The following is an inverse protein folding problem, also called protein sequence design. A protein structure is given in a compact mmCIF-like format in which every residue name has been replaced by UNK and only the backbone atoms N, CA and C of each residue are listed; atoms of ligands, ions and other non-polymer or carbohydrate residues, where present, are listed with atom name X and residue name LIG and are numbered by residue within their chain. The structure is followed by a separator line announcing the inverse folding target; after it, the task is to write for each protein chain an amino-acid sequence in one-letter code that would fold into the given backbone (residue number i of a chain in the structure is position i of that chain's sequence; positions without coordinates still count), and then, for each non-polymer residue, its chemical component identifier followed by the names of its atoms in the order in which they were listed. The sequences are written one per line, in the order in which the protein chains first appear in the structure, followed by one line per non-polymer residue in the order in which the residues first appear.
data_IF_545822919691
#
_entry.id   IF_545822919691
#
_cell.length_a   1.000
_cell.length_b   1.000
_cell.length_c   1.000
_cell.angle_alpha   90.00
_cell.angle_beta   90.00
_cell.angle_gamma   90.00
#
_symmetry.space_group_name_H-M   'P 1'
#
loop_
_entity.id
_entity.type
_entity.pdbx_description
1 polymer ?
#
# COMPACT_ATOMS: atom_id res chain seq x y z
N UNK A 1 25.43 72.91 -14.24
CA UNK A 1 24.92 71.62 -14.58
C UNK A 1 26.78 71.15 -14.94
N UNK A 2 27.25 70.22 -14.01
CA UNK A 2 28.24 69.83 -14.01
C UNK A 2 28.27 68.68 -15.13
N UNK A 3 28.07 69.08 -16.29
CA UNK A 3 28.38 67.58 -17.44
C UNK A 3 29.51 66.72 -16.96
N UNK A 4 29.76 66.00 -16.31
CA UNK A 4 30.98 65.42 -15.69
C UNK A 4 31.01 64.07 -15.88
N UNK A 5 31.86 63.56 -16.79
CA UNK A 5 32.14 62.02 -17.25
C UNK A 5 31.78 60.78 -16.37
N UNK A 6 31.43 60.83 -14.91
CA UNK A 6 31.19 60.63 -13.41
C UNK A 6 29.08 60.65 -13.62
N UNK A 7 28.45 61.60 -14.24
CA UNK A 7 27.07 61.77 -13.92
C UNK A 7 26.64 60.86 -15.01
N UNK A 8 25.84 59.78 -14.79
CA UNK A 8 24.47 59.03 -15.28
C UNK A 8 23.16 59.47 -15.56
N UNK A 9 23.43 60.66 -14.90
CA UNK A 9 21.25 61.18 -15.34
C UNK A 9 21.51 61.46 -16.40
N UNK A 10 22.29 62.00 -17.66
CA UNK A 10 21.78 62.07 -18.81
C UNK A 10 21.19 60.49 -19.87
N UNK A 11 21.89 59.63 -19.32
CA UNK A 11 21.71 58.41 -19.86
C UNK A 11 20.80 57.42 -19.57
N UNK A 12 19.93 57.81 -18.15
CA UNK A 12 19.28 57.21 -17.60
C UNK A 12 17.67 57.89 -17.64
N UNK A 13 17.97 59.29 -17.89
CA UNK A 13 16.65 60.43 -17.67
C UNK A 13 16.09 59.81 -19.66
N UNK A 14 17.14 60.15 -20.28
CA UNK A 14 17.11 60.14 -21.39
C UNK A 14 17.24 59.31 -22.46
N UNK A 15 17.63 58.12 -22.14
CA UNK A 15 17.77 57.22 -22.76
C UNK A 15 17.31 56.04 -22.33
N UNK A 16 17.96 55.50 -20.95
CA UNK A 16 17.61 54.11 -20.45
C UNK A 16 16.13 54.06 -19.81
N UNK A 17 15.32 55.03 -19.37
CA UNK A 17 14.20 54.84 -19.15
C UNK A 17 13.43 55.23 -20.10
N UNK A 18 13.17 55.47 -21.33
CA UNK A 18 12.74 55.26 -22.30
C UNK A 18 12.93 54.02 -23.31
N UNK A 19 13.94 53.74 -23.47
CA UNK A 19 14.42 52.23 -23.89
C UNK A 19 13.17 51.36 -22.79
N UNK A 20 13.59 51.46 -21.80
CA UNK A 20 12.78 50.19 -20.58
C UNK A 20 11.34 50.34 -21.00
N UNK A 21 10.86 51.46 -21.07
CA UNK A 21 9.62 51.47 -21.66
C UNK A 21 9.01 51.32 -22.77
N UNK A 22 10.00 51.89 -23.93
CA UNK A 22 9.66 50.80 -25.49
C UNK A 22 9.46 49.20 -25.52
N UNK A 23 10.56 48.81 -24.64
CA UNK A 23 10.98 47.42 -24.42
C UNK A 23 10.22 46.61 -23.58
N UNK A 24 9.36 47.23 -22.87
CA UNK A 24 8.13 46.92 -22.18
C UNK A 24 6.92 46.70 -23.42
N UNK A 25 6.35 48.03 -23.75
CA UNK A 25 5.70 47.91 -24.92
C UNK A 25 5.87 46.58 -26.31
N UNK A 26 7.38 46.97 -26.58
CA UNK A 26 7.68 45.46 -27.46
C UNK A 26 6.97 43.99 -27.23
N UNK A 27 7.85 43.82 -25.85
CA UNK A 27 7.66 42.48 -25.28
C UNK A 27 6.35 42.17 -24.86
N UNK A 28 5.22 43.05 -24.65
CA UNK A 28 3.84 42.79 -24.05
C UNK A 28 3.16 42.73 -25.47
N UNK A 29 3.67 42.97 -26.52
CA UNK A 29 3.08 42.81 -27.65
C UNK A 29 3.42 41.51 -28.34
N UNK A 30 4.97 41.07 -27.99
CA UNK A 30 5.42 39.92 -28.33
C UNK A 30 4.65 38.87 -27.45
N UNK A 31 4.51 38.71 -26.52
CA UNK A 31 4.39 37.72 -25.26
C UNK A 31 2.50 37.22 -25.65
N UNK A 32 1.64 38.37 -26.32
CA UNK A 32 0.62 38.29 -26.64
C UNK A 32 0.62 37.37 -27.71
N UNK A 33 1.07 37.62 -28.63
CA UNK A 33 1.71 36.98 -30.41
C UNK A 33 1.83 35.60 -30.35
N UNK A 34 3.08 35.14 -29.04
CA UNK A 34 3.76 34.06 -28.69
C UNK A 34 2.44 33.27 -28.05
N UNK A 35 1.99 33.73 -27.08
CA UNK A 35 0.95 32.95 -26.54
C UNK A 35 -0.13 32.70 -27.58
N UNK A 36 -0.65 33.35 -28.20
CA UNK A 36 -1.96 32.72 -29.50
C UNK A 36 -1.37 32.31 -30.59
N UNK A 37 -0.04 31.85 -30.73
CA UNK A 37 0.68 31.10 -31.66
C UNK A 37 1.51 29.71 -31.37
N UNK A 38 1.51 29.64 -30.54
CA UNK A 38 2.43 28.38 -29.57
C UNK A 38 1.89 28.05 -28.28
N UNK A 39 2.08 26.41 -27.96
CA UNK A 39 1.98 25.36 -26.72
C UNK A 39 2.98 26.24 -26.13
N UNK A 40 2.41 25.85 -24.64
CA UNK A 40 3.05 26.72 -23.51
C UNK A 40 4.65 26.05 -23.32
N UNK A 41 5.24 24.78 -23.39
CA UNK A 41 6.72 24.57 -23.82
C UNK A 41 7.28 25.12 -25.21
N UNK A 42 6.28 25.48 -26.25
CA UNK A 42 6.85 26.49 -27.49
C UNK A 42 6.95 27.56 -26.40
N UNK A 43 6.09 28.34 -25.85
CA UNK A 43 6.32 29.95 -25.38
C UNK A 43 7.53 29.53 -24.47
N UNK A 44 7.54 28.87 -23.35
CA UNK A 44 8.66 28.93 -22.42
C UNK A 44 9.71 28.80 -23.19
N UNK A 45 10.08 28.05 -23.52
CA UNK A 45 11.49 27.85 -24.84
C UNK A 45 11.99 29.67 -25.19
N UNK A 46 10.77 29.56 -26.09
CA UNK A 46 11.10 30.93 -26.90
C UNK A 46 11.45 31.96 -26.03
N UNK A 47 10.67 32.06 -24.93
CA UNK A 47 11.07 33.46 -23.32
C UNK A 47 11.97 32.91 -22.72
N UNK A 48 13.07 31.86 -22.83
CA UNK A 48 14.31 31.29 -22.15
C UNK A 48 15.21 32.20 -22.83
N UNK A 49 14.80 31.44 -24.35
CA UNK A 49 16.03 32.32 -25.73
C UNK A 49 16.25 34.07 -25.53
N UNK A 50 14.96 34.37 -25.49
CA UNK A 50 14.54 35.79 -25.39
C UNK A 50 15.44 36.41 -24.21
N UNK A 51 15.29 36.73 -22.93
CA UNK A 51 15.87 36.64 -22.18
C UNK A 51 17.24 36.89 -22.15
N UNK A 52 18.11 35.35 -22.45
CA UNK A 52 19.77 35.14 -22.80
C UNK A 52 19.73 36.30 -23.89
N UNK A 53 19.17 35.85 -24.88
CA UNK A 53 19.42 37.04 -26.05
C UNK A 53 19.50 38.55 -25.81
N UNK A 54 18.44 38.98 -24.89
CA UNK A 54 18.61 40.60 -24.53
C UNK A 54 19.33 40.82 -23.85
N UNK A 55 20.20 39.69 -22.56
CA UNK A 55 20.95 39.88 -21.65
C UNK A 55 22.58 39.77 -22.34
N UNK A 56 22.65 39.26 -23.35
CA UNK A 56 23.98 39.11 -24.17
C UNK A 56 23.84 40.49 -24.88
N UNK A 57 23.23 40.87 -25.36
CA UNK A 57 22.58 42.17 -25.97
C UNK A 57 22.67 43.53 -25.24
N UNK A 58 22.65 43.53 -24.08
CA UNK A 58 22.91 44.75 -23.14
C UNK A 58 23.95 44.85 -22.75
N UNK A 59 24.39 43.96 -22.50
CA UNK A 59 26.05 43.28 -21.18
C UNK A 59 27.26 43.95 -22.99
N UNK A 60 26.52 43.70 -24.07
CA UNK A 60 27.60 44.29 -25.30
C UNK A 60 27.81 45.84 -25.80
N UNK A 61 26.07 46.16 -25.52
CA UNK A 61 26.20 47.28 -26.36
C UNK A 61 25.83 48.59 -25.10
N UNK A 62 24.97 48.11 -23.78
CA UNK A 62 24.77 49.28 -22.68
C UNK A 62 25.54 49.50 -21.62
N UNK A 63 24.95 50.52 -20.62
CA UNK A 63 25.81 50.69 -19.39
C UNK A 63 25.43 49.30 -18.64
N UNK A 64 26.56 48.85 -17.74
CA UNK A 64 26.34 47.80 -17.13
C UNK A 64 25.54 47.28 -16.43
N UNK A 65 24.77 48.10 -15.84
CA UNK A 65 23.46 48.10 -14.84
C UNK A 65 22.21 48.21 -15.50
N UNK A 66 22.06 48.48 -17.08
CA UNK A 66 20.95 48.64 -18.05
C UNK A 66 20.76 46.76 -18.02
N UNK A 67 21.74 45.79 -18.10
CA UNK A 67 21.18 44.67 -18.51
C UNK A 67 20.25 44.05 -16.82
N UNK A 68 20.02 43.90 -15.84
CA UNK A 68 19.36 43.63 -15.06
C UNK A 68 17.92 44.54 -14.90
N UNK A 69 17.95 45.47 -15.50
CA UNK A 69 16.74 45.90 -15.69
C UNK A 69 15.58 45.65 -16.72
N UNK A 70 16.72 45.72 -17.91
CA UNK A 70 15.83 45.15 -19.44
C UNK A 70 15.55 43.48 -19.15
N UNK A 71 16.29 42.74 -18.27
CA UNK A 71 15.77 41.44 -17.75
C UNK A 71 14.89 41.58 -16.94
N UNK A 72 14.37 42.41 -16.10
CA UNK A 72 13.54 42.50 -15.01
C UNK A 72 12.08 42.56 -16.07
N UNK A 73 12.26 43.52 -16.65
CA UNK A 73 10.78 44.03 -18.47
C UNK A 73 10.74 42.76 -18.90
N UNK A 74 11.74 42.01 -19.10
CA UNK A 74 11.05 40.63 -19.51
C UNK A 74 10.79 39.69 -18.70
N UNK A 75 10.71 39.70 -17.93
CA UNK A 75 10.65 39.23 -16.33
C UNK A 75 9.19 39.01 -16.12
N UNK A 76 9.01 40.65 -15.80
CA UNK A 76 7.11 40.90 -15.95
C UNK A 76 6.49 40.76 -16.99
N UNK A 77 6.69 41.43 -18.61
CA UNK A 77 5.87 41.11 -19.52
C UNK A 77 6.25 39.66 -20.02
N UNK A 78 6.65 38.68 -20.30
CA UNK A 78 6.83 37.60 -20.92
C UNK A 78 6.41 36.37 -19.80
N UNK A 79 7.02 36.42 -18.37
CA UNK A 79 6.28 35.49 -17.78
C UNK A 79 5.25 36.10 -16.18
N UNK A 80 5.63 37.30 -15.42
CA UNK A 80 4.67 37.32 -14.31
C UNK A 80 3.28 37.92 -14.92
N UNK A 81 2.98 38.64 -16.14
CA UNK A 81 1.83 38.50 -16.33
C UNK A 81 0.93 37.65 -16.81
N UNK A 82 1.61 36.61 -16.91
CA UNK A 82 1.03 36.05 -18.49
C UNK A 82 1.21 34.24 -17.33
N UNK A 83 1.85 34.30 -16.40
CA UNK A 83 1.88 33.21 -15.59
C UNK A 83 0.76 31.94 -15.26
N UNK A 84 -0.35 32.52 -14.78
CA UNK A 84 -1.39 31.45 -15.19
C UNK A 84 -2.09 31.47 -16.19
N UNK A 85 -1.76 31.59 -17.21
CA UNK A 85 -2.22 31.63 -18.76
C UNK A 85 -1.32 30.61 -18.88
N UNK A 86 0.12 30.58 -18.69
CA UNK A 86 0.85 29.08 -19.52
C UNK A 86 0.61 28.22 -18.44
N UNK A 87 0.80 28.63 -17.21
CA UNK A 87 0.11 26.86 -16.36
C UNK A 87 -1.18 26.39 -16.70
N UNK A 88 -2.13 27.14 -16.83
CA UNK A 88 -3.29 26.77 -16.95
C UNK A 88 -4.05 26.56 -18.59
N UNK A 89 -3.00 26.86 -19.60
CA UNK A 89 -2.96 26.83 -20.71
C UNK A 89 -3.82 25.34 -21.58
N UNK A 90 -5.06 25.84 -22.10
CA UNK A 90 -5.71 24.43 -22.81
C UNK A 90 -4.60 23.36 -23.58
N UNK A 91 -4.43 22.05 -23.77
CA UNK A 91 -4.08 21.05 -23.58
C UNK A 91 -2.83 21.41 -24.15
N UNK A 92 -1.80 21.96 -23.35
CA UNK A 92 -0.14 22.45 -23.27
C UNK A 92 -0.15 23.08 -21.83
N UNK A 93 -0.68 23.25 -20.77
CA UNK A 93 -0.25 23.44 -19.53
C UNK A 93 0.04 22.67 -18.68
N UNK A 94 0.55 22.89 -17.47
CA UNK A 94 0.94 21.81 -16.68
C UNK A 94 -0.18 20.50 -16.30
N UNK A 95 -1.24 20.79 -16.23
CA UNK A 95 -2.31 19.81 -16.62
C UNK A 95 -1.87 18.70 -17.79
N UNK A 96 -1.42 19.00 -19.00
CA UNK A 96 -1.46 18.39 -19.91
C UNK A 96 -0.11 17.60 -20.05
N UNK A 97 0.75 18.49 -19.01
CA UNK A 97 2.18 17.89 -18.91
C UNK A 97 2.67 16.89 -18.19
N UNK A 98 1.93 16.98 -16.91
CA UNK A 98 1.47 16.09 -15.64
C UNK A 98 1.20 14.24 -16.69
N UNK A 99 -0.24 14.94 -17.28
CA UNK A 99 -1.03 13.70 -18.04
C UNK A 99 -0.14 12.55 -19.07
N UNK A 100 0.64 13.63 -19.84
CA UNK A 100 1.10 12.91 -20.90
C UNK A 100 2.45 12.61 -20.45
N UNK A 101 3.04 12.94 -18.76
CA UNK A 101 4.69 12.17 -18.51
C UNK A 101 5.74 13.60 -19.36
N UNK A 102 5.05 14.89 -19.67
CA UNK A 102 6.36 15.79 -20.12
C UNK A 102 6.75 16.33 -18.89
N UNK A 103 7.90 15.11 -18.56
CA UNK A 103 8.95 15.62 -17.37
C UNK A 103 10.06 16.60 -17.71
N UNK A 104 10.31 17.26 -19.04
CA UNK A 104 11.51 17.95 -19.09
C UNK A 104 11.02 19.33 -19.70
N UNK A 105 9.67 19.51 -20.30
CA UNK A 105 8.40 20.59 -20.43
C UNK A 105 8.68 21.07 -18.97
N UNK A 106 8.14 20.30 -17.93
CA UNK A 106 8.04 20.96 -16.59
C UNK A 106 9.34 21.34 -16.22
N UNK A 107 10.15 20.73 -16.48
CA UNK A 107 11.43 21.03 -15.76
C UNK A 107 11.72 22.38 -16.34
N UNK A 108 11.74 21.99 -17.75
CA UNK A 108 11.93 23.52 -18.55
C UNK A 108 11.13 24.62 -18.04
N UNK A 109 10.00 24.57 -17.62
CA UNK A 109 8.62 25.58 -16.81
C UNK A 109 9.22 25.88 -15.63
N UNK A 110 9.85 24.76 -14.56
CA UNK A 110 10.05 25.03 -13.20
C UNK A 110 11.09 26.25 -13.23
N UNK A 111 12.42 25.64 -13.88
CA UNK A 111 13.58 26.58 -14.27
C UNK A 111 13.30 28.20 -14.57
N UNK A 112 12.38 28.12 -15.53
CA UNK A 112 12.43 29.76 -16.00
C UNK A 112 11.68 30.47 -14.58
N UNK A 113 10.38 29.64 -14.03
CA UNK A 113 9.31 30.68 -13.37
C UNK A 113 10.14 30.89 -11.84
N UNK A 114 11.51 29.98 -11.94
CA UNK A 114 12.79 30.55 -10.50
C UNK A 114 12.79 32.48 -10.72
N UNK A 115 12.47 32.58 -12.07
CA UNK A 115 13.24 33.79 -11.87
C UNK A 115 11.88 34.72 -11.66
N UNK A 116 10.93 34.56 -11.57
CA UNK A 116 9.57 35.65 -10.83
C UNK A 116 9.35 35.11 -9.66
N UNK A 117 8.88 35.99 -8.85
CA UNK A 117 8.12 36.09 -7.52
C UNK A 117 7.04 35.00 -7.41
N UNK A 118 6.32 33.91 -6.94
CA UNK A 118 5.43 32.91 -6.66
C UNK A 118 5.38 32.08 -7.73
N UNK A 119 6.35 32.07 -8.93
CA UNK A 119 6.75 31.01 -9.61
C UNK A 119 6.36 29.44 -9.97
N UNK A 120 7.14 29.05 -8.89
CA UNK A 120 7.20 27.88 -8.24
C UNK A 120 6.06 27.79 -7.48
N UNK A 121 5.13 28.34 -7.04
CA UNK A 121 3.94 28.12 -6.16
C UNK A 121 2.41 28.00 -7.16
N UNK A 122 2.64 28.90 -8.13
CA UNK A 122 1.75 28.70 -9.28
C UNK A 122 1.89 27.21 -9.80
N UNK A 123 3.06 26.74 -9.84
CA UNK A 123 3.19 25.39 -11.08
C UNK A 123 2.63 24.30 -9.38
N UNK A 124 2.74 24.63 -8.13
CA UNK A 124 2.56 23.86 -7.42
C UNK A 124 1.23 23.92 -7.35
N UNK A 125 0.50 24.75 -7.04
CA UNK A 125 -1.16 24.97 -6.69
C UNK A 125 -1.95 24.32 -8.05
N UNK A 126 -1.34 24.37 -9.54
CA UNK A 126 -1.79 23.24 -10.43
C UNK A 126 -1.33 22.07 -10.48
N UNK A 127 -0.53 21.59 -10.01
CA UNK A 127 -0.04 20.21 -9.72
C UNK A 127 -0.82 19.57 -8.75
N UNK A 128 -1.15 20.38 -7.32
CA UNK A 128 -1.95 19.92 -6.28
C UNK A 128 -3.38 19.85 -6.70
N UNK A 129 -3.60 20.22 -7.78
CA UNK A 129 -5.07 20.47 -8.28
C UNK A 129 -5.54 18.83 -8.48
N UNK A 130 -4.30 18.93 -10.02
CA UNK A 130 -4.54 17.54 -11.01
C UNK A 130 -4.30 16.19 -9.83
N UNK A 131 -3.33 16.21 -9.18
CA UNK A 131 -2.87 15.38 -8.29
C UNK A 131 -4.26 14.91 -7.35
N UNK A 132 -4.81 15.99 -6.54
CA UNK A 132 -6.19 16.23 -5.80
C UNK A 132 -7.18 15.27 -6.83
N UNK A 133 -7.41 15.65 -7.80
CA UNK A 133 -8.30 15.14 -9.46
C UNK A 133 -7.87 13.51 -9.26
N UNK A 134 -6.75 13.42 -9.62
CA UNK A 134 -6.56 12.23 -9.78
C UNK A 134 -6.79 11.09 -8.75
N UNK A 135 -6.22 11.30 -7.64
CA UNK A 135 -6.15 10.65 -6.18
C UNK A 135 -7.66 10.36 -5.85
N UNK A 136 -8.83 11.96 -5.78
CA UNK A 136 -10.00 11.29 -5.59
C UNK A 136 -10.74 10.17 -6.30
N UNK A 137 -10.51 10.39 -8.06
CA UNK A 137 -11.07 9.11 -9.07
C UNK A 137 -10.76 7.99 -8.18
N UNK A 138 -9.32 7.73 -8.46
CA UNK A 138 -9.05 6.55 -7.81
C UNK A 138 -8.98 5.86 -6.46
N UNK A 139 -9.68 6.69 -5.18
CA UNK A 139 -10.35 6.52 -4.06
C UNK A 139 -12.06 6.37 -4.29
N UNK A 140 -12.38 6.96 -5.38
CA UNK A 140 -13.82 6.40 -5.38
C UNK A 140 -14.43 5.77 -6.76
N UNK A 141 -14.05 5.14 -7.18
CA UNK A 141 -14.30 4.67 -8.77
C UNK A 141 -14.21 3.36 -8.18
N UNK A 142 -13.75 2.92 -6.97
CA UNK A 142 -13.32 1.43 -6.43
C UNK A 142 -14.17 1.53 -5.55
N UNK A 143 -15.33 1.91 -5.26
CA UNK A 143 -16.41 1.81 -4.20
C UNK A 143 -17.16 0.15 -4.35
N UNK A 144 -17.38 -0.41 -5.45
CA UNK A 144 -19.11 -0.99 -6.04
C UNK A 144 -18.22 -2.26 -5.78
N UNK A 145 -16.80 -3.31 -5.87
CA UNK A 145 -16.87 -4.30 -6.14
C UNK A 145 -15.36 -4.84 -5.08
N UNK A 146 -15.55 -5.16 -3.95
CA UNK A 146 -14.13 -5.54 -3.29
C UNK A 146 -13.20 -6.45 -4.26
N UNK A 147 -13.55 -6.63 -5.79
CA UNK A 147 -12.03 -7.11 -6.62
C UNK A 147 -11.37 -5.51 -6.75
N UNK A 148 -10.37 -4.83 -6.43
CA UNK A 148 -9.23 -5.59 -5.86
C UNK A 148 -8.71 -4.89 -4.98
N UNK A 149 -8.55 -4.67 -3.57
CA UNK A 149 -8.13 -4.11 -2.82
C UNK A 149 -6.61 -4.04 -2.95
N UNK A 150 -5.59 -5.23 -3.56
CA UNK A 150 -4.32 -5.13 -4.30
C UNK A 150 -4.19 -3.97 -5.30
N UNK A 151 -5.29 -4.36 -6.45
CA UNK A 151 -4.99 -2.75 -7.20
C UNK A 151 -5.55 -1.27 -6.55
N UNK A 152 -5.92 -1.28 -5.87
CA UNK A 152 -6.30 -0.01 -5.32
C UNK A 152 -5.28 0.36 -4.90
N UNK A 153 -4.54 -0.52 -3.66
CA UNK A 153 -3.08 -0.02 -3.50
C UNK A 153 -2.02 0.09 -4.55
N UNK A 154 -1.88 -0.81 -5.35
CA UNK A 154 -1.21 -0.32 -6.26
C UNK A 154 -1.19 0.57 -7.16
N UNK A 155 -2.62 0.94 -7.58
CA UNK A 155 -2.65 1.88 -8.44
C UNK A 155 -2.48 3.81 -7.70
N UNK A 156 -2.34 3.48 -6.30
CA UNK A 156 -1.85 4.23 -5.25
C UNK A 156 -0.47 4.47 -5.47
N UNK A 157 0.29 3.82 -5.56
CA UNK A 157 1.82 3.52 -4.99
C UNK A 157 2.13 3.92 -6.76
N UNK A 158 1.69 3.94 -7.50
CA UNK A 158 2.06 3.93 -8.82
C UNK A 158 1.65 5.29 -9.51
N UNK A 159 1.20 5.73 -8.83
CA UNK A 159 0.65 7.60 -9.00
C UNK A 159 1.32 7.91 -7.89
N UNK A 160 1.65 7.54 -6.85
CA UNK A 160 3.22 8.11 -6.15
C UNK A 160 4.61 8.25 -6.68
N UNK A 161 4.98 7.06 -7.02
CA UNK A 161 6.43 7.19 -7.50
C UNK A 161 6.39 7.86 -9.51
N UNK A 162 4.88 7.81 -9.67
CA UNK A 162 5.28 9.22 -10.81
C UNK A 162 5.39 10.66 -10.32
N UNK A 163 5.04 11.08 -9.24
CA UNK A 163 5.08 11.82 -8.44
C UNK A 163 6.41 12.50 -8.15
N UNK A 164 6.63 11.35 -7.41
CA UNK A 164 8.34 11.34 -7.13
C UNK A 164 9.14 12.02 -8.29
N UNK A 165 8.82 10.61 -9.27
CA UNK A 165 9.77 10.94 -10.72
C UNK A 165 9.65 12.71 -11.07
N UNK A 166 8.32 12.99 -11.27
CA UNK A 166 8.30 14.47 -11.50
C UNK A 166 9.05 15.74 -10.18
N UNK A 167 8.78 15.23 -8.86
CA UNK A 167 9.59 15.94 -7.76
C UNK A 167 11.06 15.66 -8.09
N UNK A 168 11.51 14.55 -8.20
CA UNK A 168 13.38 14.55 -8.27
C UNK A 168 13.71 15.22 -9.89
N UNK A 169 13.03 14.76 -11.02
CA UNK A 169 13.43 15.16 -11.84
C UNK A 169 13.07 16.48 -13.08
N UNK A 170 11.68 17.35 -12.35
CA UNK A 170 11.59 18.69 -13.13
C UNK A 170 11.53 19.16 -12.20
N UNK A 171 11.33 19.01 -10.73
CA UNK A 171 11.34 20.22 -9.73
C UNK A 171 12.34 20.00 -8.58
N UNK A 172 13.53 19.43 -9.12
CA UNK A 172 14.82 19.53 -8.28
C UNK A 172 14.59 19.39 -6.95
N UNK A 173 13.90 18.27 -6.68
CA UNK A 173 13.71 17.96 -5.03
C UNK A 173 12.92 18.88 -4.13
N UNK A 174 12.33 19.55 -4.47
CA UNK A 174 11.66 20.88 -4.13
C UNK A 174 10.90 20.63 -3.33
N UNK A 175 10.98 21.32 -1.32
CA UNK A 175 10.38 20.79 -0.60
C UNK A 175 8.88 21.64 -0.03
N UNK A 176 8.35 22.79 -0.82
CA UNK A 176 7.13 22.84 -1.17
C UNK A 176 6.52 22.28 -2.16
N UNK A 177 6.80 21.50 -3.23
CA UNK A 177 6.64 20.65 -4.03
C UNK A 177 6.30 19.33 -3.20
N UNK A 178 7.18 18.61 -2.36
CA UNK A 178 7.33 17.40 -1.89
C UNK A 178 6.41 17.58 -0.95
N UNK A 179 6.17 18.95 -0.10
CA UNK A 179 4.96 18.84 1.19
C UNK A 179 3.70 19.17 0.82
N UNK A 180 3.54 19.47 -0.83
CA UNK A 180 2.03 19.30 -1.09
C UNK A 180 1.69 17.85 -1.47
N UNK A 181 2.25 17.26 -2.54
CA UNK A 181 2.31 15.96 -2.53
C UNK A 181 1.86 15.06 -1.53
N UNK A 182 2.71 14.97 -0.40
CA UNK A 182 2.42 14.04 0.66
C UNK A 182 1.06 14.85 1.36
N UNK A 183 0.79 16.08 1.68
CA UNK A 183 -0.41 16.93 1.99
C UNK A 183 -1.94 16.14 0.98
N UNK A 184 -1.57 16.42 -0.43
CA UNK A 184 -2.62 15.50 -1.51
C UNK A 184 -2.94 13.87 -1.03
N UNK A 185 -1.97 13.38 -1.20
CA UNK A 185 -2.17 11.74 -0.28
C UNK A 185 -2.73 11.60 0.43
N UNK A 186 -2.12 12.39 1.33
CA UNK A 186 -3.10 12.21 3.14
C UNK A 186 -4.71 12.49 2.74
N UNK A 187 -4.47 13.48 1.86
CA UNK A 187 -5.94 14.41 1.93
C UNK A 187 -7.01 13.20 1.22
N UNK A 188 -6.06 12.56 0.20
CA UNK A 188 -7.36 11.63 -0.73
C UNK A 188 -7.43 10.09 0.10
N UNK A 189 -6.47 9.73 0.55
CA UNK A 189 -6.24 8.01 0.53
C UNK A 189 -6.96 7.89 1.84
N UNK A 190 -7.71 9.00 2.82
CA UNK A 190 -8.61 9.37 3.96
C UNK A 190 -10.25 9.25 3.29
N UNK A 191 -10.20 9.69 2.11
CA UNK A 191 -11.54 9.61 1.85
C UNK A 191 -12.48 8.16 1.43
N UNK A 192 -11.63 7.76 1.71
CA UNK A 192 -11.99 6.00 1.50
C UNK A 192 -11.84 5.23 3.07
N UNK A 193 -13.05 5.30 3.63
CA UNK A 193 -13.22 4.54 5.24
C UNK A 193 -12.70 2.60 4.90
N UNK A 194 -12.62 2.19 3.32
CA UNK A 194 -11.69 1.04 3.59
C UNK A 194 -10.19 1.26 3.05
N UNK A 195 -9.55 1.95 3.34
CA UNK A 195 -8.38 2.33 2.99
C UNK A 195 -7.45 1.60 3.41
N UNK A 196 -7.57 1.86 5.45
CA UNK A 196 -7.15 0.89 6.26
C UNK A 196 -6.83 -0.55 6.14
N UNK A 197 -8.46 -1.19 5.69
CA UNK A 197 -8.97 -2.62 5.40
C UNK A 197 -7.83 -2.94 4.18
N UNK A 198 -7.73 -1.91 3.12
CA UNK A 198 -6.96 -2.50 1.91
C UNK A 198 -5.42 -2.28 1.65
N UNK A 199 -4.61 -1.64 2.44
CA UNK A 199 -3.98 -1.82 2.75
C UNK A 199 -3.36 -2.90 3.72
N UNK A 200 -4.05 -3.51 4.67
CA UNK A 200 -3.92 -4.39 5.37
C UNK A 200 -3.77 -5.72 4.32
N UNK A 201 -4.90 -5.78 3.65
CA UNK A 201 -4.71 -6.94 2.75
C UNK A 201 -3.69 -6.93 1.47
N UNK A 202 -3.50 -5.88 1.08
CA UNK A 202 -1.88 -5.59 0.60
C UNK A 202 -0.93 -6.40 0.98
N UNK A 203 -1.03 -5.89 2.19
CA UNK A 203 0.49 -6.72 3.26
C UNK A 203 0.67 -7.97 3.22
N UNK A 204 -1.21 -8.66 3.73
CA UNK A 204 -1.49 -9.83 3.70
C UNK A 204 -1.41 -10.46 2.69
N UNK A 205 -1.26 -10.31 1.58
CA UNK A 205 -1.22 -11.08 0.35
C UNK A 205 0.39 -11.09 0.10
N UNK A 206 1.05 -9.62 -0.03
CA UNK A 206 2.72 -10.03 -0.05
C UNK A 206 3.71 -10.81 0.82
N UNK A 207 3.34 -11.08 2.11
CA UNK A 207 3.57 -12.26 2.80
C UNK A 207 3.01 -13.15 2.88
N UNK A 208 2.31 -13.53 2.11
CA UNK A 208 1.72 -15.19 1.77
C UNK A 208 2.38 -16.08 1.27
N UNK A 209 2.75 -17.71 1.61
CA UNK A 209 2.94 -18.90 1.14
C UNK A 209 2.65 -18.56 -0.38
N UNK A 210 3.38 -18.45 -1.46
CA UNK A 210 3.07 -19.03 -2.67
C UNK A 210 2.58 -17.21 -3.47
N UNK A 211 2.98 -15.99 -3.02
CA UNK A 211 3.56 -15.14 -3.86
C UNK A 211 4.39 -15.61 -4.24
N UNK A 212 4.62 -16.30 -5.48
CA UNK A 212 5.79 -16.90 -6.15
C UNK A 212 6.40 -16.15 -7.10
N UNK A 213 5.72 -14.49 -7.25
CA UNK A 213 6.26 -13.70 -8.60
C UNK A 213 7.25 -12.95 -7.67
N UNK A 214 7.47 -12.57 -6.65
CA UNK A 214 8.43 -11.67 -6.00
C UNK A 214 9.76 -12.30 -5.13
N UNK A 215 10.84 -11.79 -5.56
CA UNK A 215 12.03 -12.16 -4.62
C UNK A 215 11.91 -11.41 -3.19
N UNK A 216 12.92 -11.71 -2.41
CA UNK A 216 12.93 -11.42 -0.79
C UNK A 216 13.30 -10.15 -0.85
N UNK A 217 14.43 -8.99 -1.79
CA UNK A 217 14.30 -7.98 -2.04
C UNK A 217 13.40 -6.82 -2.16
N UNK A 218 12.67 -7.75 -3.41
CA UNK A 218 11.50 -6.87 -3.96
C UNK A 218 10.01 -6.86 -2.99
N UNK A 219 10.05 -7.49 -2.17
CA UNK A 219 9.15 -7.79 -1.18
C UNK A 219 9.53 -6.45 -0.13
N UNK A 220 10.90 -6.12 0.21
CA UNK A 220 10.77 -5.52 1.37
C UNK A 220 10.86 -3.88 0.70
N UNK A 221 11.17 -3.75 -0.78
CA UNK A 221 10.87 -2.80 -1.39
C UNK A 221 9.52 -2.37 -1.53
N UNK A 222 8.67 -3.07 -1.67
CA UNK A 222 6.72 -3.42 -1.65
C UNK A 222 6.61 -2.80 -0.37
N UNK A 223 6.93 -3.41 0.60
CA UNK A 223 6.52 -2.85 2.19
C UNK A 223 7.00 -1.84 2.29
N UNK A 224 7.98 -0.84 2.18
CA UNK A 224 8.40 0.08 2.02
C UNK A 224 7.65 1.08 1.53
N UNK A 225 7.00 0.77 0.65
CA UNK A 225 5.66 1.65 -0.11
C UNK A 225 4.82 1.27 0.66
N UNK A 226 4.35 0.07 0.55
CA UNK A 226 3.13 0.28 1.94
C UNK A 226 3.29 1.13 3.01
N UNK A 227 4.16 0.91 3.72
CA UNK A 227 4.58 1.60 4.89
C UNK A 227 4.27 3.14 4.45
N UNK A 228 4.95 3.94 3.43
CA UNK A 228 4.70 4.96 3.41
C UNK A 228 3.21 5.92 2.85
N UNK A 229 2.63 4.87 2.11
CA UNK A 229 0.99 5.33 2.82
C UNK A 229 0.31 5.19 3.78
N UNK A 230 1.12 3.97 4.97
CA UNK A 230 0.42 3.76 5.90
C UNK A 230 0.35 5.20 6.83
N UNK A 231 1.91 5.97 6.90
CA UNK A 231 2.23 6.96 7.46
C UNK A 231 0.65 7.62 6.89
N UNK A 232 0.46 8.18 5.79
CA UNK A 232 -0.76 8.89 4.95
C UNK A 232 -2.20 8.71 5.64
N UNK A 233 -2.60 7.85 6.53
CA UNK A 233 -3.85 6.97 6.92
C UNK A 233 -4.04 7.61 8.42
N UNK A 234 -5.38 8.37 8.56
CA UNK A 234 -5.49 9.14 9.75
C UNK A 234 -5.89 8.13 10.76
N UNK A 235 -7.21 6.75 10.59
CA UNK A 235 -7.26 5.81 11.69
C UNK A 235 -6.47 4.48 11.35
N UNK A 236 -5.27 4.76 12.08
CA UNK A 236 -4.06 3.26 12.31
C UNK A 236 -4.86 2.37 13.01
N UNK A 237 -5.57 2.60 14.51
CA UNK A 237 -6.03 1.64 14.89
C UNK A 237 -7.19 0.76 14.07
N UNK A 238 -7.81 1.07 12.98
CA UNK A 238 -8.94 0.11 12.27
C UNK A 238 -7.74 -0.58 11.57
N UNK A 239 -6.77 0.18 10.78
CA UNK A 239 -5.52 -0.70 10.30
C UNK A 239 -4.94 -2.07 11.43
N UNK A 240 -4.57 -1.56 12.26
CA UNK A 240 -3.89 -2.29 13.17
C UNK A 240 -5.27 -3.79 14.14
N UNK A 241 -6.43 -3.24 13.67
CA UNK A 241 -7.60 -4.56 13.57
C UNK A 241 -7.82 -5.29 12.62
N UNK A 242 -7.41 -5.07 11.01
CA UNK A 242 -7.62 -5.77 10.09
C UNK A 242 -5.95 -6.15 10.15
N UNK A 243 -4.89 -5.60 10.37
CA UNK A 243 -3.64 -6.50 9.93
C UNK A 243 -3.44 -7.64 11.45
N UNK A 244 -4.01 -7.37 12.42
CA UNK A 244 -3.97 -8.10 13.21
C UNK A 244 -4.74 -9.51 13.32
N UNK A 245 -5.75 -9.56 12.56
CA UNK A 245 -6.77 -10.56 11.77
C UNK A 245 -6.38 -11.43 10.82
N UNK A 246 -5.57 -10.80 10.33
CA UNK A 246 -4.65 -11.46 8.86
C UNK A 246 -3.60 -12.24 9.50
N UNK A 247 -2.42 -11.44 10.09
CA UNK A 247 -2.03 -12.07 10.86
C UNK A 247 -1.80 -13.24 11.53
N UNK A 248 -2.95 -13.16 12.44
CA UNK A 248 -3.12 -14.45 13.03
C UNK A 248 -3.96 -15.24 12.12
N UNK A 249 -4.49 -15.46 11.29
CA UNK A 249 -4.64 -16.59 9.88
C UNK A 249 -3.27 -17.14 9.34
N UNK A 250 -2.53 -16.09 9.37
CA UNK A 250 -0.81 -16.65 8.72
C UNK A 250 -0.74 -16.95 9.28
N UNK A 251 -0.90 -16.69 11.10
CA UNK A 251 0.42 -17.92 11.80
C UNK A 251 -0.12 -18.58 12.25
N UNK A 252 -1.48 -18.97 12.56
CA UNK A 252 -2.29 -20.02 13.14
C UNK A 252 -2.57 -21.12 11.43
N UNK A 253 -2.22 -20.82 10.83
CA UNK A 253 -2.74 -21.45 8.96
C UNK A 253 -0.89 -22.48 8.57
N UNK A 254 -0.22 -21.91 9.46
CA UNK A 254 1.57 -21.66 8.77
C UNK A 254 1.21 -21.02 7.07
N UNK A 255 0.85 -19.90 6.69
CA UNK A 255 0.68 -19.11 5.22
C UNK A 255 1.62 -18.18 5.35
N UNK A 256 1.92 -17.88 6.54
CA UNK A 256 3.50 -17.03 6.40
C UNK A 256 4.56 -17.21 5.48
N UNK A 257 5.07 -16.49 4.65
CA UNK A 257 6.04 -17.02 3.39
C UNK A 257 7.44 -17.03 4.23
N UNK A 258 8.18 -16.12 5.03
CA UNK A 258 8.84 -15.77 6.00
C UNK A 258 8.42 -15.01 7.42
N UNK A 259 8.87 -15.78 8.24
CA UNK A 259 9.52 -15.72 9.73
C UNK A 259 10.11 -14.45 10.08
N UNK A 260 11.12 -13.88 9.05
CA UNK A 260 11.96 -12.90 9.19
C UNK A 260 11.24 -11.67 8.42
N UNK A 261 10.39 -12.02 6.83
CA UNK A 261 9.71 -11.13 6.41
C UNK A 261 8.41 -10.00 7.58
N UNK A 262 8.07 -11.31 8.44
CA UNK A 262 6.89 -10.56 9.04
C UNK A 262 7.13 -10.36 10.88
N UNK A 263 8.51 -10.40 11.09
CA UNK A 263 9.07 -9.45 12.28
C UNK A 263 9.61 -8.40 11.32
N UNK A 264 10.19 -7.97 10.59
CA UNK A 264 10.62 -7.16 9.50
C UNK A 264 9.27 -6.29 9.94
N UNK A 265 8.20 -6.05 9.49
CA UNK A 265 6.98 -5.96 9.07
C UNK A 265 6.54 -5.20 10.34
N UNK A 266 6.68 -6.11 11.06
CA UNK A 266 6.71 -5.83 12.66
C UNK A 266 6.92 -4.21 12.94
N UNK A 267 8.41 -4.61 12.61
CA UNK A 267 9.66 -3.45 13.68
C UNK A 267 9.38 -2.08 12.61
N UNK A 268 8.76 -2.08 11.48
CA UNK A 268 8.43 -0.89 10.55
C UNK A 268 7.32 -0.33 11.43
N UNK A 269 6.05 -1.33 11.51
CA UNK A 269 4.97 -0.37 12.61
C UNK A 269 5.45 -0.03 13.92
N UNK A 270 6.24 -0.67 14.71
CA UNK A 270 6.91 -0.37 15.94
C UNK A 270 7.68 0.98 15.60
N UNK A 271 8.39 1.33 14.44
CA UNK A 271 9.11 2.15 14.57
C UNK A 271 7.91 3.89 13.98
N UNK A 272 6.91 3.31 13.05
CA UNK A 272 6.47 3.97 13.07
C UNK A 272 4.78 4.51 14.14
N UNK A 273 4.74 3.77 15.05
CA UNK A 273 3.79 3.55 16.25
C UNK A 273 3.82 3.66 17.52
N UNK A 274 4.99 3.17 17.56
CA UNK A 274 5.98 2.67 19.18
C UNK A 274 5.61 1.37 19.66
N UNK A 275 5.94 1.63 20.55
CA UNK A 275 5.55 -0.27 20.80
C UNK A 275 4.09 -0.97 21.29
N UNK A 276 3.57 -0.09 22.16
CA UNK A 276 2.30 -0.15 22.64
C UNK A 276 0.93 -0.50 21.71
N UNK A 277 1.90 -0.14 20.11
CA UNK A 277 0.38 -0.26 18.54
C UNK A 277 0.89 -1.82 18.55
N UNK A 278 2.42 -1.91 18.52
CA UNK A 278 2.97 -3.54 18.26
C UNK A 278 3.09 -4.79 19.12
N UNK A 279 2.56 -4.46 20.66
CA UNK A 279 2.57 -5.35 21.58
C UNK A 279 2.03 -6.87 21.63
N UNK A 280 0.72 -6.30 20.82
CA UNK A 280 0.13 -7.75 20.75
C UNK A 280 0.23 -8.55 19.75
N UNK A 281 1.23 -7.83 18.87
CA UNK A 281 1.37 -8.47 17.67
C UNK A 281 2.79 -9.45 17.63
N UNK A 282 3.34 -8.74 18.50
CA UNK A 282 4.79 -9.57 19.28
C UNK A 282 4.27 -10.38 19.84
N UNK A 283 3.74 -9.95 21.10
CA UNK A 283 3.04 -11.07 21.48
C UNK A 283 2.06 -12.30 21.20
N UNK A 284 1.56 -12.44 19.82
CA UNK A 284 0.98 -13.62 19.12
C UNK A 284 2.46 -14.21 18.67
N UNK A 285 3.45 -13.52 17.94
CA UNK A 285 5.05 -14.51 18.05
C UNK A 285 5.45 -15.57 18.99
N UNK A 286 5.51 -14.62 19.84
CA UNK A 286 5.80 -15.16 21.29
C UNK A 286 5.20 -16.35 21.49
N UNK A 287 3.64 -16.28 21.42
CA UNK A 287 3.17 -17.54 21.62
C UNK A 287 3.32 -18.76 20.83
N UNK A 288 3.18 -18.06 19.25
CA UNK A 288 3.44 -19.41 18.46
C UNK A 288 4.71 -19.98 18.48
N UNK A 289 6.01 -19.40 19.08
CA UNK A 289 7.24 -19.88 19.47
C UNK A 289 7.05 -20.61 20.48
N UNK A 290 6.61 -19.96 21.72
CA UNK A 290 6.39 -21.13 22.84
C UNK A 290 5.42 -22.51 22.47
N UNK A 291 4.07 -22.32 21.86
CA UNK A 291 3.30 -22.90 21.70
C UNK A 291 3.95 -24.12 20.92
N UNK A 292 4.83 -24.19 19.90
CA UNK A 292 6.01 -25.14 19.23
C UNK A 292 6.55 -25.98 20.17
N UNK A 293 7.73 -25.25 21.46
CA UNK A 293 8.02 -25.62 22.14
C UNK A 293 6.92 -26.63 23.13
N UNK A 294 6.14 -26.11 23.18
CA UNK A 294 5.30 -26.99 24.56
C UNK A 294 4.87 -28.22 23.92
N UNK A 295 4.61 -27.77 22.24
CA UNK A 295 3.96 -29.20 21.59
C UNK A 295 5.28 -30.28 21.55
N UNK A 296 6.41 -29.96 21.25
CA UNK A 296 7.61 -31.28 21.57
C UNK A 296 7.53 -31.48 22.42
N UNK A 297 7.73 -30.42 23.58
CA UNK A 297 7.45 -31.36 25.24
C UNK A 297 6.42 -32.01 25.57
N UNK A 298 5.09 -31.83 25.46
CA UNK A 298 4.21 -32.75 24.92
C UNK A 298 4.51 -34.11 24.55
N UNK A 299 4.69 -33.60 23.05
CA UNK A 299 5.10 -35.59 22.58
C UNK A 299 6.46 -36.37 23.43
N UNK A 300 6.89 -35.62 23.72
CA UNK A 300 8.13 -36.50 24.51
C UNK A 300 7.86 -36.79 26.07
N UNK A 301 6.66 -36.00 26.53
CA UNK A 301 5.80 -36.57 27.55
C UNK A 301 4.87 -37.73 27.35
N UNK A 302 4.27 -37.92 26.36
CA UNK A 302 3.24 -38.51 25.36
C UNK A 302 4.23 -40.26 25.50
N UNK A 303 5.57 -39.65 24.35
CA UNK A 303 6.56 -41.02 24.43
C UNK A 303 6.84 -41.71 25.63
N UNK A 304 7.75 -40.98 26.49
CA UNK A 304 8.48 -41.49 28.06
C UNK A 304 7.13 -41.97 28.64
N UNK A 305 6.36 -41.55 29.23
CA UNK A 305 5.32 -42.23 29.87
C UNK A 305 4.24 -42.96 29.12
N UNK A 306 4.89 -43.41 28.24
CA UNK A 306 4.04 -44.33 27.46
C UNK A 306 2.36 -44.37 27.26
N UNK A 307 1.64 -42.85 27.29
CA UNK A 307 0.33 -42.36 27.41
C UNK A 307 -0.34 -42.93 26.40
N UNK A 308 -1.53 -43.77 25.90
CA UNK A 308 -2.32 -43.76 24.93
C UNK A 308 -3.19 -42.90 24.55
N UNK A 309 -3.05 -42.19 23.87
CA UNK A 309 -3.95 -41.16 22.90
C UNK A 309 -4.92 -41.65 22.15
N UNK A 310 -5.71 -42.90 22.54
CA UNK A 310 -6.64 -43.86 21.59
C UNK A 310 -6.36 -43.39 20.15
N UNK A 311 -4.95 -43.10 19.71
CA UNK A 311 -4.42 -43.32 18.02
C UNK A 311 -4.90 -42.06 17.82
N UNK A 312 -4.98 -41.05 18.45
CA UNK A 312 -4.83 -40.01 18.34
C UNK A 312 -3.85 -39.03 17.79
N UNK A 313 -2.96 -38.78 17.27
CA UNK A 313 -1.84 -37.46 16.77
C UNK A 313 -2.68 -36.11 16.37
N UNK A 314 -2.05 -35.53 18.93
CA UNK A 314 -2.92 -34.55 18.93
C UNK A 314 -1.49 -33.41 18.90
N UNK A 315 -2.02 -32.20 17.78
CA UNK A 315 -1.29 -30.90 17.82
C UNK A 315 -2.02 -29.91 18.81
N UNK A 316 -1.77 -29.24 19.72
CA UNK A 316 -2.20 -28.02 20.47
C UNK A 316 -1.21 -27.03 20.30
N UNK A 317 -2.37 -25.89 20.00
CA UNK A 317 -1.73 -24.34 20.15
C UNK A 317 -2.24 -23.28 21.11
N UNK A 318 -1.22 -23.26 22.03
CA UNK A 318 -1.79 -22.20 23.02
C UNK A 318 -1.40 -20.78 22.81
N UNK A 319 -2.69 -20.15 22.88
CA UNK A 319 -2.88 -18.48 22.84
C UNK A 319 -2.89 -17.95 24.17
N UNK A 320 -2.05 -16.38 24.11
CA UNK A 320 -2.78 -15.57 25.09
C UNK A 320 -3.94 -14.97 24.43
N UNK A 321 -4.72 -14.82 26.05
CA UNK A 321 -5.90 -13.87 26.05
C UNK A 321 -5.67 -12.90 25.82
N UNK A 322 -6.55 -11.50 24.77
CA UNK A 322 -6.12 -10.41 24.86
C UNK A 322 -5.13 -10.04 23.49
N UNK A 323 -4.30 -10.89 23.08
CA UNK A 323 -3.70 -10.59 22.16
C UNK A 323 -3.76 -11.27 20.24
N UNK A 324 -4.85 -12.18 20.42
CA UNK A 324 -5.32 -12.91 19.40
C UNK A 324 -7.02 -12.51 19.42
N UNK A 325 -7.22 -12.09 18.13
CA UNK A 325 -8.63 -11.86 17.46
C UNK A 325 -9.52 -12.54 17.84
N UNK A 326 -9.28 -13.47 18.60
CA UNK A 326 -10.41 -14.70 18.73
C UNK A 326 -11.71 -13.99 19.70
N UNK A 327 -12.87 -14.75 19.49
CA UNK A 327 -14.11 -14.33 19.87
C UNK A 327 -14.13 -15.09 21.28
N UNK A 328 -14.53 -14.38 22.30
CA UNK A 328 -14.57 -14.96 23.53
C UNK A 328 -15.68 -15.82 23.53
N UNK A 329 -16.60 -16.54 22.55
CA UNK A 329 -17.71 -17.58 22.83
C UNK A 329 -17.05 -18.41 22.60
N UNK A 330 -16.96 -19.35 23.53
CA UNK A 330 -16.76 -20.73 23.73
C UNK A 330 -18.53 -21.59 23.08
N UNK A 331 -18.47 -21.81 22.11
CA UNK A 331 -19.50 -22.32 21.53
C UNK A 331 -19.41 -23.65 22.25
N UNK A 332 -20.65 -24.06 22.91
CA UNK A 332 -20.41 -25.47 23.30
C UNK A 332 -20.44 -26.90 22.55
N UNK A 333 -19.15 -27.10 22.30
CA UNK A 333 -19.20 -27.97 21.14
C UNK A 333 -18.28 -29.68 22.13
N UNK A 334 -19.81 -30.86 21.79
CA UNK A 334 -19.83 -31.70 22.62
C UNK A 334 -18.61 -32.52 21.70
N UNK A 335 -17.11 -32.56 22.21
CA UNK A 335 -16.31 -33.69 21.28
C UNK A 335 -16.72 -34.82 21.45
N UNK A 336 -16.12 -35.56 20.67
CA UNK A 336 -16.04 -37.10 20.54
C UNK A 336 -15.51 -37.34 21.92
N UNK A 337 -15.76 -38.82 22.80
CA UNK A 337 -14.74 -39.10 23.92
C UNK A 337 -13.44 -39.09 24.19
N UNK A 338 -13.01 -39.95 22.49
CA UNK A 338 -11.77 -39.97 22.42
C UNK A 338 -10.67 -38.82 21.83
N UNK A 339 -11.67 -37.51 21.74
CA UNK A 339 -11.02 -36.58 21.54
C UNK A 339 -10.43 -36.09 22.82
N UNK A 340 -11.89 -36.01 23.49
CA UNK A 340 -11.96 -35.33 24.94
C UNK A 340 -10.80 -35.72 26.09
N UNK A 341 -10.63 -37.34 25.74
CA UNK A 341 -9.86 -38.09 26.78
C UNK A 341 -7.94 -37.51 25.81
N UNK A 342 -7.98 -37.02 25.34
CA UNK A 342 -6.52 -37.08 24.39
C UNK A 342 -6.38 -35.70 24.70
N UNK A 343 -7.27 -34.44 25.19
CA UNK A 343 -7.21 -33.41 25.30
C UNK A 343 -6.94 -33.08 26.73
N UNK A 344 -7.63 -33.77 27.33
CA UNK A 344 -6.83 -33.69 28.95
C UNK A 344 -6.48 -34.01 29.42
N UNK A 345 -5.62 -34.94 28.70
CA UNK A 345 -3.74 -35.51 28.53
C UNK A 345 -3.30 -34.17 28.38
N UNK A 346 -3.25 -33.49 27.51
CA UNK A 346 -2.57 -32.54 27.11
C UNK A 346 -2.98 -31.40 28.43
N UNK A 347 -4.06 -31.10 28.70
CA UNK A 347 -4.81 -30.13 29.46
C UNK A 347 -3.86 -30.55 30.87
N UNK A 348 -3.93 -31.75 31.46
CA UNK A 348 -3.34 -31.96 32.58
C UNK A 348 -1.68 -31.57 32.77
N UNK A 349 -1.59 -32.44 31.30
CA UNK A 349 0.08 -32.31 31.22
C UNK A 349 0.70 -30.55 31.23
N UNK A 350 -0.15 -29.14 30.95
CA UNK A 350 0.07 -27.85 30.50
C UNK A 350 -0.64 -27.53 32.15
N UNK A 351 -0.93 -27.79 32.92
CA UNK A 351 -1.83 -26.77 34.04
C UNK A 351 -0.52 -27.42 35.10
N UNK A 352 0.07 -28.59 35.01
CA UNK A 352 1.31 -29.48 35.78
C UNK A 352 2.14 -28.54 35.86
N UNK A 353 2.52 -28.00 34.46
CA UNK A 353 3.90 -27.13 34.27
C UNK A 353 3.19 -25.44 34.57
N UNK A 354 2.41 -25.43 34.75
CA UNK A 354 1.86 -23.75 34.52
C UNK A 354 0.66 -23.19 35.65
N UNK A 355 0.79 -23.61 36.86
CA UNK A 355 0.06 -23.51 37.97
C UNK A 355 -0.80 -21.94 37.84
N UNK A 356 -1.71 -21.87 38.28
CA UNK A 356 -2.42 -20.33 38.09
C UNK A 356 -3.28 -19.97 36.63
N UNK A 357 -2.73 -20.86 35.82
CA UNK A 357 -3.73 -20.50 34.31
C UNK A 357 -4.79 -21.80 34.21
N UNK A 358 -5.51 -20.99 33.55
CA UNK A 358 -6.82 -21.36 33.05
C UNK A 358 -6.44 -21.30 31.33
N UNK A 359 -7.35 -23.16 30.64
CA UNK A 359 -7.28 -22.98 29.18
C UNK A 359 -8.48 -23.19 28.99
N UNK A 360 -8.99 -22.51 27.48
CA UNK A 360 -9.92 -22.51 27.19
C UNK A 360 -9.77 -23.01 25.34
N UNK A 361 -10.57 -24.51 25.41
CA UNK A 361 -10.85 -24.97 24.32
C UNK A 361 -11.48 -24.03 23.28
N UNK A 362 -11.03 -23.52 21.54
CA UNK A 362 -11.49 -22.48 20.96
C UNK A 362 -12.06 -24.02 19.83
N UNK A 363 -12.74 -24.28 19.61
CA UNK A 363 -12.86 -25.17 18.76
C UNK A 363 -13.30 -24.90 17.07
N UNK A 364 -13.49 -23.96 17.06
CA UNK A 364 -13.78 -22.61 15.58
C UNK A 364 -12.29 -22.68 14.89
N UNK A 365 -10.93 -22.65 15.58
CA UNK A 365 -10.07 -22.26 15.36
C UNK A 365 -9.29 -23.85 14.98
N UNK A 366 -9.83 -25.17 15.51
CA UNK A 366 -9.20 -26.59 15.15
C UNK A 366 -9.43 -27.18 13.42
N UNK A 367 -8.52 -28.00 13.16
CA UNK A 367 -8.98 -29.20 12.14
C UNK A 367 -8.36 -30.61 12.64
N UNK A 368 -9.14 -31.25 11.88
CA UNK A 368 -8.78 -32.58 12.13
C UNK A 368 -9.06 -33.52 10.46
N UNK A 369 -7.69 -34.41 10.72
CA UNK A 369 -7.74 -35.51 9.80
C UNK A 369 -8.27 -36.63 9.97
N UNK A 370 -9.24 -36.79 9.01
CA UNK A 370 -10.49 -38.02 9.03
C UNK A 370 -9.91 -39.51 8.02
N UNK A 371 -9.84 -40.16 8.74
CA UNK A 371 -10.03 -41.89 7.74
C UNK A 371 -11.15 -42.01 7.49
N UNK A 372 -12.02 -41.86 6.69
CA UNK A 372 -13.30 -42.31 5.91
C UNK A 372 -13.13 -43.23 5.53
N UNK A 373 -13.73 -44.36 5.37
CA UNK A 373 -14.18 -45.79 4.75
C UNK A 373 -15.52 -45.82 4.06
N UNK A 374 -15.45 -46.36 2.88
CA UNK A 374 -16.33 -46.28 1.98
C UNK A 374 -16.90 -48.11 1.87
N UNK A 375 -18.00 -48.33 1.98
CA UNK A 375 -18.31 -49.50 1.47
C UNK A 375 -19.40 -49.70 -0.06
N UNK A 376 -18.64 -50.23 -1.06
CA UNK A 376 -19.62 -50.66 -2.17
C UNK A 376 -19.06 -50.12 -3.45
N UNK A 377 -19.76 -50.72 -4.29
CA UNK A 377 -19.09 -49.87 -6.31
C UNK A 377 -19.16 -48.67 -6.27
N UNK A 378 -18.26 -47.98 -6.64
CA UNK A 378 -18.04 -46.68 -7.53
C UNK A 378 -19.54 -46.49 -7.95
N UNK A 379 -19.69 -45.03 -8.08
CA UNK A 379 -20.82 -44.76 -8.83
C UNK A 379 -19.70 -44.60 -10.28
N UNK A 380 -20.20 -45.42 -10.97
CA UNK A 380 -19.85 -45.12 -12.87
C UNK A 380 -20.45 -43.63 -12.95
N UNK A 381 -19.68 -42.94 -13.53
CA UNK A 381 -20.22 -41.99 -14.51
C UNK A 381 -21.18 -42.21 -15.48
N UNK A 382 -22.15 -42.04 -15.32
CA UNK A 382 -23.07 -42.19 -16.79
C UNK A 382 -22.17 -42.15 -18.07
N UNK A 383 -22.22 -43.66 -18.62
CA UNK A 383 -21.77 -43.92 -19.82
C UNK A 383 -22.18 -45.36 -20.15
N UNK A 384 -23.07 -45.54 -21.22
CA UNK A 384 -23.56 -46.95 -21.60
C UNK A 384 -22.88 -48.13 -21.68
N UNK A 385 -23.03 -48.99 -21.16
CA UNK A 385 -22.91 -50.10 -20.90
C UNK A 385 -23.27 -51.38 -20.24
N UNK A 386 -24.00 -52.52 -20.61
CA UNK A 386 -24.31 -53.44 -20.13
C UNK A 386 -24.35 -54.47 -19.29
N UNK A 387 -24.94 -54.72 -18.09
CA UNK A 387 -24.66 -55.04 -16.68
C UNK A 387 -24.60 -56.88 -17.33
N UNK A 388 -23.65 -57.60 -16.47
CA UNK A 388 -24.06 -58.75 -16.25
C UNK A 388 -23.70 -59.28 -14.93
N UNK A 389 -24.69 -60.20 -14.21
CA UNK A 389 -23.98 -60.47 -13.00
C UNK A 389 -22.89 -61.39 -12.50
N UNK A 390 -22.26 -60.74 -11.89
CA UNK A 390 -20.90 -62.14 -11.61
C UNK A 390 -21.09 -62.10 -9.63
N UNK A 391 -22.05 -63.29 -9.18
CA UNK A 391 -21.56 -63.91 -8.46
C UNK A 391 -20.59 -63.19 -7.27
N UNK A 392 -21.06 -63.20 -5.84
CA UNK A 392 -19.50 -62.63 -5.02
C UNK A 392 -18.63 -61.49 -5.40
N UNK A 393 -18.95 -60.77 -4.99
CA UNK A 393 -18.11 -58.98 -5.15
C UNK A 393 -18.03 -59.04 -3.90
N UNK A 394 -16.35 -59.43 -3.03
CA UNK A 394 -15.80 -58.84 -2.29
C UNK A 394 -16.38 -57.00 -1.85
N UNK A 395 -16.83 -56.88 -0.71
CA UNK A 395 -16.87 -55.16 -0.54
C UNK A 395 -15.80 -54.54 -0.67
N UNK A 396 -15.10 -53.49 -1.72
CA UNK A 396 -13.93 -53.19 -1.09
C UNK A 396 -13.58 -52.10 -0.60
N UNK A 397 -13.06 -51.93 0.06
CA UNK A 397 -12.88 -50.87 1.18
C UNK A 397 -12.59 -49.74 0.38
N UNK A 398 -12.84 -48.69 0.57
CA UNK A 398 -12.06 -47.47 -0.03
C UNK A 398 -11.45 -46.71 0.86
N UNK A 399 -10.55 -45.87 1.23
CA UNK A 399 -10.39 -45.33 2.54
C UNK A 399 -10.08 -43.90 1.97
N UNK A 400 -10.45 -43.05 2.40
CA UNK A 400 -10.13 -41.38 2.01
C UNK A 400 -9.25 -40.68 3.46
N UNK A 401 -8.94 -39.75 3.10
CA UNK A 401 -8.62 -39.08 4.50
C UNK A 401 -9.02 -37.48 4.12
N UNK A 402 -9.65 -36.92 5.10
CA UNK A 402 -10.44 -36.15 4.60
C UNK A 402 -10.02 -34.77 5.91
N UNK A 403 -9.44 -33.61 5.03
CA UNK A 403 -8.94 -32.47 6.01
C UNK A 403 -10.31 -31.79 6.28
N UNK A 404 -11.03 -31.30 8.17
CA UNK A 404 -12.21 -30.85 7.93
C UNK A 404 -11.83 -30.30 9.62
N UNK A 405 -12.77 -29.14 9.70
CA UNK A 405 -12.77 -28.49 10.97
C UNK A 405 -13.45 -29.74 11.45
N UNK A 406 -13.05 -28.71 13.11
CA UNK A 406 -13.30 -29.77 14.61
C UNK A 406 -14.97 -29.75 14.12
N UNK A 407 -15.98 -29.01 13.63
CA UNK A 407 -17.28 -29.20 14.07
C UNK A 407 -17.71 -29.69 12.70
N UNK A 408 -16.98 -30.19 11.90
CA UNK A 408 -17.28 -30.95 10.78
C UNK A 408 -16.92 -32.49 10.95
N UNK A 409 -15.73 -32.60 11.57
CA UNK A 409 -15.40 -33.55 12.82
C UNK A 409 -16.23 -34.23 13.58
N UNK A 410 -17.17 -33.36 14.34
CA UNK A 410 -17.86 -34.11 15.29
C UNK A 410 -19.78 -34.37 14.58
N UNK A 411 -19.56 -33.83 13.43
CA UNK A 411 -20.64 -34.09 12.82
C UNK A 411 -20.34 -35.60 11.77
N UNK A 412 -19.52 -35.63 11.63
CA UNK A 412 -19.06 -36.80 10.71
C UNK A 412 -19.01 -37.99 11.63
N UNK A 413 -18.61 -38.05 12.76
CA UNK A 413 -18.42 -39.23 13.61
C UNK A 413 -19.65 -39.62 14.33
N UNK A 414 -20.60 -38.86 13.87
CA UNK A 414 -21.94 -38.94 14.42
C UNK A 414 -22.64 -40.65 13.87
N UNK A 415 -21.88 -40.03 12.20
CA UNK A 415 -22.35 -41.20 11.09
C UNK A 415 -21.59 -42.73 11.47
N UNK A 416 -20.98 -42.73 12.66
CA UNK A 416 -20.45 -44.24 12.65
C UNK A 416 -21.49 -44.91 13.95
N UNK A 417 -22.26 -44.37 14.16
CA UNK A 417 -23.24 -44.66 15.45
C UNK A 417 -24.74 -44.77 14.40
N UNK A 418 -25.22 -44.18 13.55
CA UNK A 418 -26.82 -43.84 12.93
C UNK A 418 -26.10 -43.61 11.33
N UNK A 419 -26.48 -44.48 10.17
CA UNK A 419 -26.56 -44.05 8.80
C UNK A 419 -27.40 -42.86 8.50
N UNK A 420 -27.99 -41.93 9.18
CA UNK A 420 -29.00 -41.20 8.62
C UNK A 420 -28.99 -40.37 10.36
N UNK A 421 -29.48 -38.75 10.18
CA UNK A 421 -29.69 -38.05 11.01
C UNK A 421 -30.78 -36.86 10.80
N UNK A 422 -31.30 -36.50 11.33
CA UNK A 422 -32.02 -35.20 11.62
C UNK A 422 -31.90 -34.03 11.86
N UNK A 423 -31.80 -32.91 10.88
CA UNK A 423 -31.89 -31.67 11.58
C UNK A 423 -33.06 -31.30 12.18
N UNK A 424 -33.62 -30.58 13.32
CA UNK A 424 -34.61 -30.17 13.48
C UNK A 424 -34.92 -28.72 13.62
#
# INVERSE_FOLDING_TARGET
MSLGIDNRSVYAEDFEIPFLQQSAEFYRLESQKLLAENSASVYIRKVAARISEEAERAVHYLDKSTEERIVRVLEDELITKHIKTIVEMENSGVYHMLKFNKCDDLATMYKLFERVPNGHLTIADCMSNYLREQGRALVTENTDDGKNAITYVQNLLDLKDTFDHFLKNAFNEDKTFKKRINSDFEYFINLNQRSPEYLSLFIDEKLKKGAKDLGDQEVEIVLDKAMMLFRYLEEKDVFERYYKQHLAKRLLLNKSASDDAEKNMISRLKTECGCQFTCKLEGMFKDISVSNTTADDFRLYVSQKRLNLNGIDLTVRVLTTGFWPTQAIANQCNLPATVREAYQCFHRFYLNKHSGRQLTLQPSLGSADLTAIFYGKPKEDDGDGESRPTTTTMIKERKHTLQVSTYQMVILMLFNTKESWSFE
#
